data_IF_348687640038
#
_entry.id   IF_348687640038
#
_cell.length_a   1.000
_cell.length_b   1.000
_cell.length_c   1.000
_cell.angle_alpha   90.00
_cell.angle_beta   90.00
_cell.angle_gamma   90.00
#
_symmetry.space_group_name_H-M   'P 1'
#
loop_
_entity.id
_entity.type
_entity.pdbx_description
1 polymer ?
#
# COMPACT_ATOMS: atom_id res chain seq x y z
N UNK A 1 -4.01 -5.00 11.37
CA UNK A 1 -2.68 -4.73 10.62
C UNK A 1 -1.54 -5.91 11.34
N UNK A 2 -0.92 -7.01 10.70
CA UNK A 2 0.06 -7.12 11.32
C UNK A 2 1.54 -7.20 10.16
N UNK A 3 2.71 -6.93 10.62
CA UNK A 3 3.66 -7.13 9.01
C UNK A 3 5.05 -8.07 9.69
N UNK A 4 5.52 -8.41 8.47
CA UNK A 4 6.85 -9.34 9.08
C UNK A 4 7.70 -8.42 8.06
N UNK A 5 8.91 -8.24 9.05
CA UNK A 5 10.38 -7.83 8.66
C UNK A 5 11.30 -8.76 8.21
N UNK A 6 12.20 -8.44 6.90
CA UNK A 6 13.35 -9.58 6.59
C UNK A 6 14.35 -8.97 6.39
N UNK A 7 15.41 -8.09 6.79
CA UNK A 7 16.97 -7.36 6.59
C UNK A 7 15.68 -5.86 5.92
N UNK A 8 15.80 -5.72 3.99
CA UNK A 8 15.16 -5.04 3.80
C UNK A 8 13.87 -4.73 3.24
N UNK A 9 13.51 -5.84 3.65
CA UNK A 9 12.06 -6.10 3.41
C UNK A 9 10.83 -5.81 4.31
N UNK A 10 10.11 -5.55 4.26
CA UNK A 10 8.77 -5.02 4.90
C UNK A 10 7.75 -5.63 4.60
N UNK A 11 6.74 -6.57 4.89
CA UNK A 11 5.87 -6.58 4.26
C UNK A 11 4.64 -6.64 5.48
N UNK A 12 3.54 -5.75 5.03
CA UNK A 12 2.57 -5.03 5.64
C UNK A 12 1.16 -6.35 5.50
N UNK A 13 0.38 -6.67 6.30
CA UNK A 13 -1.09 -7.38 5.96
C UNK A 13 -1.79 -6.72 6.33
N UNK A 14 -2.89 -6.16 5.34
CA UNK A 14 -3.78 -5.53 5.89
C UNK A 14 -5.07 -5.92 5.69
N UNK A 15 -5.56 -5.87 7.11
CA UNK A 15 -6.79 -7.12 7.57
C UNK A 15 -8.38 -6.12 7.65
N UNK A 16 -8.59 -5.82 6.26
CA UNK A 16 -10.07 -4.80 5.87
C UNK A 16 -9.28 -3.36 5.18
N UNK A 17 -10.04 -2.29 5.07
CA UNK A 17 -9.43 -1.06 4.49
C UNK A 17 -8.38 -0.79 5.16
N UNK A 18 -7.54 0.32 4.17
CA UNK A 18 -6.33 1.30 4.78
C UNK A 18 -7.08 2.14 4.90
N UNK A 19 -7.29 2.73 5.93
CA UNK A 19 -7.54 4.32 6.34
C UNK A 19 -6.46 4.67 7.17
N UNK A 20 -6.72 5.88 7.65
CA UNK A 20 -5.85 6.88 8.23
C UNK A 20 -5.13 6.14 9.75
N UNK A 21 -5.81 5.32 10.44
CA UNK A 21 -5.08 4.53 11.45
C UNK A 21 -4.16 3.75 11.08
N UNK A 22 -4.61 3.13 10.05
CA UNK A 22 -3.61 1.96 9.22
C UNK A 22 -2.34 2.64 8.87
N UNK A 23 -2.59 3.75 8.15
CA UNK A 23 -1.74 4.46 7.56
C UNK A 23 -0.59 5.15 8.40
N UNK A 24 -0.81 5.58 9.67
CA UNK A 24 0.08 6.04 10.88
C UNK A 24 0.87 5.00 11.28
N UNK A 25 0.41 3.60 11.57
CA UNK A 25 1.03 2.23 12.16
C UNK A 25 1.93 2.01 10.89
N UNK A 26 1.52 2.32 9.53
CA UNK A 26 2.81 1.55 8.50
C UNK A 26 3.97 2.85 8.44
N UNK A 27 3.55 4.37 9.03
CA UNK A 27 4.70 5.33 8.74
C UNK A 27 5.11 5.34 9.91
N UNK A 28 5.13 4.27 11.35
CA UNK A 28 5.68 4.52 12.54
C UNK A 28 6.41 3.31 12.72
N UNK A 29 5.71 2.31 11.78
CA UNK A 29 6.70 1.14 11.53
C UNK A 29 7.79 0.67 10.36
N UNK A 30 7.20 1.65 9.28
CA UNK A 30 8.56 1.72 8.14
C UNK A 30 9.46 2.39 8.36
N UNK A 31 10.90 2.00 8.24
CA UNK A 31 12.18 2.85 8.83
C UNK A 31 12.81 2.74 7.54
N UNK A 32 14.06 2.41 7.37
CA UNK A 32 14.54 2.47 6.08
C UNK A 32 14.82 1.41 4.93
N UNK A 33 13.90 0.45 5.24
CA UNK A 33 13.48 -0.68 4.37
C UNK A 33 13.20 -0.21 2.71
N UNK A 34 13.89 -1.11 1.92
CA UNK A 34 13.93 -0.39 0.20
C UNK A 34 12.64 -0.94 -0.24
N UNK A 35 12.66 -1.83 -0.16
CA UNK A 35 11.29 -2.93 -0.24
C UNK A 35 9.97 -2.96 0.34
N UNK A 36 8.94 -2.46 0.36
CA UNK A 36 7.77 -2.23 1.08
C UNK A 36 6.68 -3.52 0.13
N UNK A 37 6.07 -4.35 1.05
CA UNK A 37 4.84 -4.85 0.31
C UNK A 37 3.73 -4.81 1.01
N UNK A 38 2.61 -4.38 0.49
CA UNK A 38 1.78 -4.24 0.91
C UNK A 38 0.11 -5.29 0.81
N UNK A 39 -0.39 -6.17 1.01
CA UNK A 39 -1.02 -7.08 0.93
C UNK A 39 -2.61 -6.82 1.52
N UNK A 40 -2.94 -6.52 0.73
CA UNK A 40 -4.59 -6.74 1.49
C UNK A 40 -5.53 -7.57 1.27
N UNK A 41 -6.14 -8.34 2.10
CA UNK A 41 -6.92 -8.92 2.87
C UNK A 41 -8.44 -9.44 1.22
N UNK A 42 -8.85 -10.17 1.00
CA UNK A 42 -9.63 -10.23 0.05
C UNK A 42 -11.07 -9.77 0.56
N UNK A 43 -11.18 -9.12 2.05
CA UNK A 43 -12.58 -8.24 2.47
C UNK A 43 -12.35 -7.23 2.83
N UNK A 44 -10.90 -6.33 1.81
CA UNK A 44 -10.67 -5.06 1.94
C UNK A 44 -11.46 -4.33 0.73
N UNK A 45 -12.43 -3.50 0.92
CA UNK A 45 -13.25 -2.73 0.08
C UNK A 45 -12.42 -1.47 -0.89
N UNK A 46 -12.02 -0.76 0.49
CA UNK A 46 -10.83 0.67 0.02
C UNK A 46 -10.07 0.59 0.47
N UNK A 47 -9.63 1.84 0.25
CA UNK A 47 -8.70 2.78 0.39
C UNK A 47 -8.55 4.19 0.44
N UNK A 48 -8.58 4.80 1.50
CA UNK A 48 -8.83 6.11 1.88
C UNK A 48 -8.20 6.97 1.06
N UNK A 49 -8.22 8.52 0.90
CA UNK A 49 -7.26 9.88 0.77
C UNK A 49 -5.89 9.61 1.24
N UNK A 50 -6.11 9.34 2.57
CA UNK A 50 -4.65 9.08 3.55
C UNK A 50 -3.58 7.80 3.01
N UNK A 51 -4.88 6.93 2.82
CA UNK A 51 -3.72 5.35 1.90
C UNK A 51 -3.18 5.79 0.60
N UNK A 52 -4.22 6.18 -0.26
CA UNK A 52 -4.03 6.36 -1.52
C UNK A 52 -2.39 7.77 -1.50
N UNK A 53 -2.55 8.87 -0.71
CA UNK A 53 -1.33 9.72 -0.43
C UNK A 53 -0.10 9.07 0.21
N UNK A 54 0.01 7.97 1.37
CA UNK A 54 0.53 7.18 1.72
C UNK A 54 1.46 5.90 0.33
N UNK A 55 0.57 5.14 -0.33
CA UNK A 55 1.09 4.73 -1.48
C UNK A 55 2.13 5.69 -2.41
N UNK A 56 1.33 6.69 -2.52
CA UNK A 56 1.90 7.84 -3.55
C UNK A 56 3.19 8.32 -3.11
N UNK A 57 3.22 8.43 -1.72
CA UNK A 57 4.71 8.58 -1.28
C UNK A 57 5.93 7.71 -1.02
N UNK A 58 5.24 6.44 -0.73
CA UNK A 58 6.55 5.67 -0.70
C UNK A 58 6.69 5.26 -2.08
N UNK A 59 5.82 5.59 -3.32
CA UNK A 59 6.62 5.03 -4.84
C UNK A 59 7.10 6.41 -5.32
N UNK A 60 7.06 7.27 -4.74
CA UNK A 60 7.76 9.12 -5.05
C UNK A 60 9.08 8.97 -4.62
N UNK A 61 9.03 8.28 -3.30
CA UNK A 61 10.68 8.04 -2.64
C UNK A 61 11.45 6.92 -3.32
N UNK A 62 10.54 6.22 -4.29
CA UNK A 62 11.89 5.16 -5.38
C UNK A 62 11.96 3.99 -4.09
N UNK A 63 11.14 3.63 -3.25
CA UNK A 63 10.66 2.62 -2.33
C UNK A 63 10.26 1.78 -3.62
N UNK A 64 10.86 0.52 -3.50
CA UNK A 64 10.21 -0.90 -4.22
C UNK A 64 8.87 -1.22 -3.76
N UNK A 65 8.31 -0.48 -3.98
CA UNK A 65 6.75 -1.22 -3.75
C UNK A 65 6.06 -1.92 -4.33
N UNK A 66 5.26 -2.80 -3.47
CA UNK A 66 4.18 -3.81 -3.93
C UNK A 66 3.33 -4.10 -3.60
N UNK A 67 2.15 -3.67 -4.34
CA UNK A 67 0.14 -3.63 -3.88
C UNK A 67 0.18 -5.29 -4.02
N UNK A 68 -0.15 -6.61 -3.42
CA UNK A 68 -0.75 -7.34 -3.47
C UNK A 68 -1.90 -7.08 -3.30
N UNK A 69 -3.47 -7.71 -4.26
CA UNK A 69 -4.47 -8.18 -3.93
C UNK A 69 -5.36 -6.84 -3.42
N UNK A 70 -4.85 -5.57 -3.98
CA UNK A 70 -5.79 -4.06 -3.64
C UNK A 70 -7.03 -4.57 -3.80
N UNK A 71 -8.06 -3.75 -3.18
CA UNK A 71 -9.42 -3.69 -3.07
C UNK A 71 -9.83 -2.81 -4.49
N UNK A 72 -10.92 -3.74 -5.13
CA UNK A 72 -11.63 -3.44 -6.07
C UNK A 72 -11.55 -2.36 -6.50
N UNK A 73 -11.97 -1.26 -5.58
CA UNK A 73 -12.06 0.74 -6.08
C UNK A 73 -10.77 1.24 -6.23
N UNK A 74 -9.56 0.35 -5.95
CA UNK A 74 -8.45 0.96 -5.94
C UNK A 74 -8.08 1.52 -7.54
N UNK A 75 -8.56 0.81 -8.17
CA UNK A 75 -8.18 0.93 -9.53
C UNK A 75 -8.99 2.65 -10.55
N UNK A 76 -10.43 2.55 -10.27
CA UNK A 76 -11.05 3.26 -9.83
C UNK A 76 -10.28 4.80 -9.51
N UNK A 77 -10.39 5.11 -8.54
CA UNK A 77 -9.54 5.92 -7.35
C UNK A 77 -8.08 6.08 -8.11
N UNK A 78 -7.38 5.19 -8.27
CA UNK A 78 -5.98 6.35 -9.22
C UNK A 78 -6.42 6.81 -10.29
N UNK A 79 -7.22 6.30 -11.26
CA UNK A 79 -7.67 6.74 -12.77
C UNK A 79 -8.18 8.26 -12.04
N UNK A 80 -9.42 8.33 -11.49
CA UNK A 80 -10.00 9.39 -10.89
C UNK A 80 -8.85 10.61 -10.29
N UNK A 81 -7.66 10.24 -10.12
CA UNK A 81 -7.16 10.91 -9.43
C UNK A 81 -5.24 10.74 -10.23
N UNK A 82 -5.90 10.27 -11.58
CA UNK A 82 -4.39 10.68 -12.72
C UNK A 82 -3.11 10.22 -11.68
N UNK A 83 -3.29 9.10 -11.13
CA UNK A 83 -1.89 8.28 -10.50
C UNK A 83 -1.93 7.28 -10.88
N UNK A 84 -2.43 6.79 -12.86
CA UNK A 84 -2.19 5.33 -13.12
C UNK A 84 -1.20 5.05 -12.87
N UNK A 85 0.50 5.59 -12.57
CA UNK A 85 1.37 5.34 -12.31
C UNK A 85 1.56 3.73 -10.73
N UNK A 86 0.61 4.24 -10.39
CA UNK A 86 0.52 3.39 -9.34
C UNK A 86 -0.12 1.63 -9.96
N UNK A 87 -0.42 1.80 -10.82
CA UNK A 87 -0.55 0.60 -11.58
C UNK A 87 0.77 -0.47 -11.37
N UNK A 88 1.57 0.15 -11.63
CA UNK A 88 2.99 -0.66 -12.08
C UNK A 88 3.25 -1.38 -11.11
N UNK A 89 3.06 -0.78 -9.78
CA UNK A 89 3.77 -1.96 -8.22
C UNK A 89 2.66 -2.75 -8.24
N UNK A 90 1.21 -2.77 -9.11
CA UNK A 90 0.39 -3.69 -8.57
C UNK A 90 0.67 -5.24 -8.83
N UNK A 91 0.47 -6.20 -8.15
CA UNK A 91 0.91 -7.43 -8.50
C UNK A 91 -0.29 -8.03 -8.59
N UNK A 92 -0.89 -8.94 -9.75
CA UNK A 92 -2.24 -9.79 -9.73
C UNK A 92 -1.71 -11.29 -9.33
N UNK A 93 -1.64 -11.98 -8.54
CA UNK A 93 -1.68 -13.41 -7.87
C UNK A 93 -2.89 -13.98 -9.05
#
# INVERSE_FOLDING_TARGET
MRYEKDKDKIKFFINGDLNYQETLFIRKTLKDEKNVEIEFSPCAKFIDSEGIKLLYSLYKEGKNLKIVNPPELFSKIIKILSLEELSKVVEKK
#
